data_IF_439948596290
#
_entry.id   IF_439948596290
#
_cell.length_a   1.000
_cell.length_b   1.000
_cell.length_c   1.000
_cell.angle_alpha   90.00
_cell.angle_beta   90.00
_cell.angle_gamma   90.00
#
_symmetry.space_group_name_H-M   'P 1'
#
loop_
_entity.id
_entity.type
_entity.pdbx_description
1 polymer ?
#
# COMPACT_ATOMS: atom_id res chain seq x y z
N UNK A 1 -16.52 20.87 -46.90
CA UNK A 1 -17.74 20.54 -46.32
C UNK A 1 -16.78 20.44 -44.74
N UNK A 2 -17.23 21.04 -44.13
CA UNK A 2 -17.88 21.41 -43.13
C UNK A 2 -18.44 20.24 -42.18
N UNK A 3 -18.08 19.84 -40.80
CA UNK A 3 -18.62 19.84 -39.74
C UNK A 3 -17.80 20.42 -38.61
N UNK A 4 -18.89 21.28 -37.89
CA UNK A 4 -18.01 21.42 -36.76
C UNK A 4 -19.42 21.45 -35.70
N UNK A 5 -19.25 22.07 -34.38
CA UNK A 5 -18.81 21.27 -33.38
C UNK A 5 -19.88 20.73 -32.19
N UNK A 6 -19.59 20.11 -31.60
CA UNK A 6 -20.51 20.60 -29.92
C UNK A 6 -19.57 20.28 -28.74
N UNK A 7 -19.50 21.38 -28.11
CA UNK A 7 -19.25 21.88 -26.58
C UNK A 7 -20.83 21.22 -25.72
N UNK A 8 -20.77 20.92 -24.97
CA UNK A 8 -22.05 20.60 -23.69
C UNK A 8 -21.05 21.57 -22.27
N UNK A 9 -21.89 22.34 -21.79
CA UNK A 9 -21.56 23.03 -20.46
C UNK A 9 -23.02 22.12 -19.39
N UNK A 10 -21.97 22.37 -18.28
CA UNK A 10 -22.20 22.23 -16.86
C UNK A 10 -23.83 22.48 -16.18
N UNK A 11 -24.19 21.55 -15.37
CA UNK A 11 -24.74 22.07 -14.58
C UNK A 11 -24.72 21.97 -12.03
N UNK A 12 -24.73 22.87 -12.17
CA UNK A 12 -24.63 23.11 -10.86
C UNK A 12 -25.26 22.68 -9.96
N UNK A 13 -25.61 22.24 -8.74
CA UNK A 13 -26.95 22.17 -7.94
C UNK A 13 -26.40 22.19 -6.26
N UNK A 14 -26.30 23.11 -5.15
CA UNK A 14 -26.15 22.71 -3.82
C UNK A 14 -27.52 22.56 -3.48
N UNK A 15 -27.79 22.11 -2.41
CA UNK A 15 -28.67 22.49 -1.65
C UNK A 15 -28.18 22.12 0.06
N UNK A 16 -28.31 22.80 0.72
CA UNK A 16 -28.22 22.93 1.95
C UNK A 16 -29.59 22.71 2.95
N UNK A 17 -29.60 21.97 3.91
CA UNK A 17 -30.37 21.59 5.03
C UNK A 17 -30.07 21.64 6.30
N UNK A 18 -30.48 22.30 7.06
CA UNK A 18 -30.25 23.09 8.86
C UNK A 18 -31.57 22.29 9.29
N UNK A 19 -30.64 21.28 10.58
CA UNK A 19 -32.10 21.10 11.18
C UNK A 19 -31.46 20.55 12.86
N UNK A 20 -32.33 21.55 13.90
CA UNK A 20 -31.54 21.63 15.01
C UNK A 20 -32.27 21.05 16.07
N UNK A 21 -31.77 20.57 17.43
CA UNK A 21 -32.40 20.63 18.96
C UNK A 21 -32.69 19.00 19.55
N UNK A 22 -32.75 18.62 20.65
CA UNK A 22 -32.39 18.75 21.91
C UNK A 22 -31.64 17.83 22.84
N UNK A 23 -31.44 18.43 23.66
CA UNK A 23 -30.76 18.09 24.61
C UNK A 23 -31.29 16.36 25.27
N UNK A 24 -31.11 15.91 26.30
CA UNK A 24 -30.84 14.59 27.40
C UNK A 24 -29.58 14.03 28.10
N UNK A 25 -29.44 14.58 28.96
CA UNK A 25 -28.02 14.30 30.08
C UNK A 25 -29.09 13.15 31.22
N UNK A 26 -28.65 12.09 31.36
CA UNK A 26 -29.20 11.33 32.73
C UNK A 26 -28.27 10.32 33.19
N UNK A 27 -28.36 9.64 34.40
CA UNK A 27 -26.86 8.99 35.36
C UNK A 27 -27.82 7.96 35.72
N UNK A 28 -26.91 6.47 36.48
CA UNK A 28 -27.05 6.12 37.06
C UNK A 28 -28.42 4.80 37.97
N UNK A 29 -28.06 3.62 37.91
CA UNK A 29 -29.08 2.67 39.01
C UNK A 29 -30.44 1.76 38.94
N UNK A 30 -30.63 0.95 38.97
CA UNK A 30 -31.22 0.25 39.85
C UNK A 30 -32.58 -0.22 38.97
N UNK A 31 -32.51 -1.46 38.14
CA UNK A 31 -33.47 -3.05 39.12
C UNK A 31 -35.19 -2.19 39.32
N UNK A 32 -35.91 -3.00 38.24
CA UNK A 32 -36.99 -3.68 38.72
C UNK A 32 -37.44 -4.66 37.78
N UNK A 33 -37.62 -5.88 37.80
CA UNK A 33 -38.78 -7.09 37.70
C UNK A 33 -39.38 -7.01 35.91
N UNK A 34 -38.72 -8.36 35.73
CA UNK A 34 -39.22 -9.33 35.12
C UNK A 34 -40.40 -9.30 34.09
N UNK A 35 -40.27 -10.43 33.84
CA UNK A 35 -41.36 -10.85 32.11
C UNK A 35 -41.94 -10.59 30.76
N UNK A 36 -41.72 -11.20 29.96
CA UNK A 36 -41.90 -12.41 29.41
C UNK A 36 -42.01 -12.38 28.15
N UNK A 37 -41.53 -13.24 27.26
CA UNK A 37 -42.06 -14.00 26.09
C UNK A 37 -42.16 -12.86 25.00
N UNK A 38 -41.88 -13.34 23.50
CA UNK A 38 -41.80 -14.29 22.50
C UNK A 38 -41.40 -13.98 21.77
N UNK A 39 -40.45 -15.20 21.07
CA UNK A 39 -40.38 -15.84 19.29
C UNK A 39 -40.41 -14.71 18.58
N UNK A 40 -39.41 -15.64 17.59
CA UNK A 40 -39.27 -15.54 16.00
C UNK A 40 -39.85 -14.61 14.80
N UNK A 41 -38.42 -15.27 14.32
CA UNK A 41 -38.14 -15.14 12.82
C UNK A 41 -38.24 -14.26 11.73
N UNK A 42 -37.34 -14.14 11.43
CA UNK A 42 -36.73 -14.17 9.29
C UNK A 42 -36.58 -13.67 8.94
N UNK A 43 -35.59 -13.41 7.98
CA UNK A 43 -35.49 -12.95 6.88
C UNK A 43 -34.27 -11.55 6.35
N UNK A 44 -33.37 -11.64 5.66
CA UNK A 44 -32.70 -10.97 4.40
C UNK A 44 -32.14 -10.05 4.20
N UNK A 45 -30.83 -9.99 4.02
CA UNK A 45 -30.26 -9.36 2.66
C UNK A 45 -29.89 -7.99 2.68
N UNK A 46 -28.82 -7.22 1.76
CA UNK A 46 -27.98 -6.70 1.26
C UNK A 46 -27.74 -5.23 2.24
N UNK A 47 -26.45 -5.27 1.58
CA UNK A 47 -25.15 -4.28 1.33
C UNK A 47 -25.97 -3.16 1.74
N UNK A 48 -24.96 -2.19 2.60
CA UNK A 48 -24.20 -0.64 2.49
C UNK A 48 -23.11 -0.69 2.21
N UNK A 49 -22.10 -0.44 1.12
CA UNK A 49 -21.02 -0.11 0.98
C UNK A 49 -20.55 1.21 1.72
N UNK A 50 -19.30 1.04 3.15
CA UNK A 50 -18.89 2.04 3.37
C UNK A 50 -17.18 2.05 3.53
N UNK A 51 -16.87 2.72 2.76
CA UNK A 51 -15.42 2.85 2.33
C UNK A 51 -14.72 2.74 4.24
N UNK A 52 -14.06 2.30 4.67
CA UNK A 52 -13.42 2.23 5.47
C UNK A 52 -12.23 2.26 5.84
N UNK A 53 -12.08 3.68 5.99
CA UNK A 53 -10.12 3.97 5.87
C UNK A 53 -9.85 3.17 6.89
N UNK A 54 -9.29 1.83 6.95
CA UNK A 54 -8.46 1.64 8.33
C UNK A 54 -7.46 2.30 8.61
N UNK A 55 -7.41 2.94 9.32
CA UNK A 55 -6.38 3.98 10.28
C UNK A 55 -5.69 2.72 11.56
N UNK A 56 -4.91 1.95 11.30
CA UNK A 56 -4.38 1.56 11.83
C UNK A 56 -2.99 2.52 12.74
N UNK A 57 -3.65 2.98 13.64
CA UNK A 57 -2.31 3.98 14.71
C UNK A 57 -1.71 2.82 15.18
N UNK A 58 -0.27 2.62 14.87
CA UNK A 58 0.79 2.17 16.14
C UNK A 58 1.87 3.16 15.71
N UNK A 59 1.56 4.68 16.23
CA UNK A 59 2.98 5.29 16.10
C UNK A 59 3.98 4.52 17.45
N UNK A 60 4.63 3.85 16.14
CA UNK A 60 6.53 4.00 16.90
C UNK A 60 6.83 5.22 17.04
N UNK A 61 7.76 5.50 17.77
CA UNK A 61 8.31 6.50 18.03
C UNK A 61 8.64 7.24 16.94
N UNK A 62 8.35 8.27 15.87
CA UNK A 62 9.19 8.62 14.93
C UNK A 62 10.28 8.95 14.74
N UNK A 63 11.61 8.21 14.69
CA UNK A 63 12.80 8.90 14.27
C UNK A 63 12.71 10.17 13.29
N UNK A 64 13.66 10.99 14.17
CA UNK A 64 13.50 12.47 13.25
C UNK A 64 13.44 12.36 11.65
N UNK A 65 12.49 12.73 10.92
CA UNK A 65 12.58 12.92 9.21
C UNK A 65 13.46 12.98 8.70
N UNK A 66 14.13 11.59 7.92
CA UNK A 66 15.40 11.82 7.11
C UNK A 66 14.75 12.27 5.72
N UNK A 67 15.53 12.76 5.03
CA UNK A 67 15.61 13.05 3.77
C UNK A 67 15.93 11.54 2.95
N UNK A 68 14.95 10.51 2.31
CA UNK A 68 15.20 8.80 2.37
C UNK A 68 14.94 9.06 0.44
N UNK A 69 14.99 10.65 -0.28
CA UNK A 69 14.99 10.04 -1.26
C UNK A 69 16.15 9.76 -1.58
N UNK A 70 17.62 9.46 -1.15
CA UNK A 70 18.66 8.99 -2.08
C UNK A 70 18.76 7.49 -1.58
N UNK A 71 18.07 6.70 -0.61
CA UNK A 71 17.94 5.40 -0.81
C UNK A 71 17.03 5.00 -2.23
N UNK A 72 16.72 6.04 -2.93
CA UNK A 72 15.85 5.22 -4.08
C UNK A 72 16.54 4.77 -5.27
N UNK A 73 16.74 3.57 -6.22
CA UNK A 73 17.39 3.77 -7.36
C UNK A 73 16.62 4.96 -8.33
N UNK A 74 17.80 5.07 -9.40
CA UNK A 74 17.23 6.28 -10.42
C UNK A 74 16.60 5.41 -11.58
N UNK A 75 15.59 5.77 -12.02
CA UNK A 75 15.64 4.86 -13.33
C UNK A 75 16.23 4.70 -14.29
N UNK A 76 17.44 5.64 -14.30
CA UNK A 76 18.80 5.33 -15.37
C UNK A 76 19.75 4.13 -14.84
N UNK A 77 19.73 3.57 -14.06
CA UNK A 77 20.59 2.39 -13.32
C UNK A 77 19.50 1.51 -13.46
N UNK A 78 18.58 1.10 -13.73
CA UNK A 78 17.27 -0.13 -14.10
C UNK A 78 17.28 -0.08 -15.86
N UNK A 79 16.30 1.01 -16.19
CA UNK A 79 15.78 1.19 -17.84
C UNK A 79 16.10 3.00 -18.02
N UNK A 80 16.45 3.11 -18.56
CA UNK A 80 16.24 4.60 -19.15
C UNK A 80 15.01 4.73 -19.73
N UNK A 81 14.13 4.00 -20.29
CA UNK A 81 12.58 4.11 -20.80
C UNK A 81 11.67 4.16 -19.14
N UNK A 82 12.33 4.30 -18.02
CA UNK A 82 11.00 3.98 -16.81
C UNK A 82 11.31 5.39 -16.61
N UNK A 83 9.75 5.98 -16.76
CA UNK A 83 10.25 7.57 -16.16
C UNK A 83 9.42 7.97 -14.31
N UNK A 84 10.52 7.83 -13.77
CA UNK A 84 9.94 7.86 -12.57
C UNK A 84 8.67 9.29 -11.60
N UNK A 85 7.90 9.25 -10.73
CA UNK A 85 7.55 10.55 -10.33
C UNK A 85 8.10 10.74 -9.02
N UNK A 86 7.56 12.19 -8.24
CA UNK A 86 8.50 12.79 -7.41
C UNK A 86 8.63 12.06 -6.44
N UNK A 87 9.63 11.50 -5.53
CA UNK A 87 9.43 10.91 -4.18
C UNK A 87 8.76 11.56 -3.48
N UNK A 88 7.87 10.96 -2.90
CA UNK A 88 7.12 10.81 -1.86
C UNK A 88 7.62 10.74 -0.11
N UNK A 89 8.16 11.85 0.51
CA UNK A 89 8.62 11.58 2.02
C UNK A 89 7.40 11.25 2.75
N UNK A 90 8.05 10.51 3.82
CA UNK A 90 6.87 9.81 4.62
C UNK A 90 5.35 9.76 4.69
N UNK A 91 4.95 8.97 3.63
CA UNK A 91 3.76 9.20 3.36
C UNK A 91 3.39 8.47 4.64
N UNK A 92 1.99 9.05 4.35
CA UNK A 92 0.99 8.75 5.84
C UNK A 92 1.45 8.65 6.71
N UNK A 93 2.46 9.70 7.04
CA UNK A 93 3.13 9.93 8.53
C UNK A 93 4.55 8.59 8.66
N UNK A 94 4.27 7.88 7.59
CA UNK A 94 5.23 6.40 7.96
C UNK A 94 6.91 7.16 8.06
N UNK A 95 7.59 6.86 8.56
CA UNK A 95 9.13 6.96 8.43
C UNK A 95 9.59 6.40 7.12
N UNK A 96 9.69 7.34 6.30
CA UNK A 96 10.31 6.42 4.70
C UNK A 96 10.31 6.79 3.27
N UNK A 97 10.33 6.85 2.36
CA UNK A 97 9.92 7.21 1.07
C UNK A 97 9.24 6.41 0.15
N UNK A 98 8.66 7.05 -0.60
CA UNK A 98 7.76 5.82 -1.84
C UNK A 98 8.31 6.60 -3.00
N UNK A 99 8.29 6.05 -4.33
CA UNK A 99 8.78 6.52 -5.66
C UNK A 99 8.03 5.26 -6.35
N UNK A 100 7.51 5.42 -7.57
CA UNK A 100 6.68 5.10 -8.36
C UNK A 100 8.13 5.66 -9.75
N UNK A 101 7.70 4.31 -10.90
CA UNK A 101 8.38 4.59 -12.27
C UNK A 101 7.53 4.00 -13.34
N UNK A 102 7.43 4.72 -14.67
CA UNK A 102 6.48 3.59 -15.18
C UNK A 102 7.54 4.21 -16.61
N UNK A 103 6.84 2.54 -17.33
CA UNK A 103 7.46 2.56 -18.34
C UNK A 103 6.14 2.12 -19.36
N UNK A 104 5.79 2.98 -20.18
CA UNK A 104 4.41 2.92 -21.14
C UNK A 104 4.99 2.57 -22.45
N UNK A 105 5.72 1.85 -22.64
CA UNK A 105 6.20 0.75 -23.95
C UNK A 105 6.39 -0.16 -23.60
N UNK A 106 6.01 -0.80 -21.99
CA UNK A 106 5.84 -2.13 -21.74
C UNK A 106 4.63 -2.14 -20.89
N UNK A 107 4.00 -0.81 -20.51
CA UNK A 107 2.65 -1.02 -19.63
C UNK A 107 3.25 -1.56 -18.16
N UNK A 108 4.26 -1.31 -17.77
CA UNK A 108 5.03 -1.55 -16.75
C UNK A 108 4.69 -0.75 -15.75
N UNK A 109 4.81 -0.84 -14.19
CA UNK A 109 5.12 0.43 -12.87
C UNK A 109 6.37 -0.43 -12.16
N UNK A 110 7.24 0.24 -11.31
CA UNK A 110 8.07 0.26 -10.12
C UNK A 110 7.19 0.34 -9.24
N UNK A 111 6.72 0.19 -7.81
CA UNK A 111 7.12 1.11 -6.79
C UNK A 111 8.08 0.79 -5.92
N UNK A 112 9.02 1.62 -5.74
CA UNK A 112 9.91 1.15 -4.10
C UNK A 112 9.05 2.02 -3.20
N UNK A 113 9.38 1.25 -1.89
CA UNK A 113 8.82 2.03 -1.04
C UNK A 113 9.27 1.41 0.51
N UNK A 114 10.16 2.21 0.95
CA UNK A 114 10.88 1.75 1.69
C UNK A 114 10.88 2.50 2.90
N UNK A 115 10.52 1.69 4.18
CA UNK A 115 10.28 2.02 5.65
C UNK A 115 11.57 1.87 6.35
N UNK A 116 11.67 3.62 7.12
CA UNK A 116 12.44 3.03 8.31
C UNK A 116 12.22 2.81 9.50
N UNK A 117 12.54 1.69 9.99
CA UNK A 117 12.32 1.48 11.56
C UNK A 117 13.68 2.35 12.94
N UNK A 118 12.97 1.91 13.82
CA UNK A 118 13.91 2.44 14.88
C UNK A 118 15.00 1.87 14.92
N UNK A 119 15.55 0.42 14.40
CA UNK A 119 16.39 -0.38 14.42
C UNK A 119 16.12 -1.83 13.60
N UNK A 120 17.01 -2.43 13.29
CA UNK A 120 17.26 -3.67 12.47
C UNK A 120 16.08 -4.76 12.84
N UNK A 121 15.69 -5.38 14.26
CA UNK A 121 14.60 -5.66 14.95
C UNK A 121 13.20 -5.82 14.55
N UNK A 122 13.29 -4.02 14.30
CA UNK A 122 12.17 -3.69 13.81
C UNK A 122 11.38 -3.61 12.32
N UNK A 123 12.51 -3.63 11.66
CA UNK A 123 13.01 -4.21 10.12
C UNK A 123 12.11 -5.21 10.31
N UNK A 124 13.12 -6.31 10.84
CA UNK A 124 12.75 -7.92 10.69
C UNK A 124 10.82 -7.75 11.22
N UNK A 125 10.52 -6.97 12.57
CA UNK A 125 9.16 -7.66 12.47
C UNK A 125 8.03 -7.09 11.35
N UNK A 126 8.65 -5.86 10.66
CA UNK A 126 7.91 -5.46 9.48
C UNK A 126 7.85 -6.40 8.63
N UNK A 127 9.30 -6.28 7.95
CA UNK A 127 8.63 -7.83 7.15
C UNK A 127 7.80 -8.94 7.48
N UNK A 128 8.28 -9.59 8.94
CA UNK A 128 7.00 -10.48 8.92
C UNK A 128 5.51 -10.10 8.96
N UNK A 129 5.29 -8.43 9.13
CA UNK A 129 4.22 -8.28 8.94
C UNK A 129 3.74 -8.41 7.44
N UNK A 130 4.63 -7.88 6.74
CA UNK A 130 4.50 -7.66 4.88
C UNK A 130 4.22 -9.12 4.69
N UNK A 131 5.26 -9.86 5.24
CA UNK A 131 4.69 -11.78 4.41
C UNK A 131 3.19 -12.22 5.19
N UNK A 132 2.71 -11.67 5.93
CA UNK A 132 1.32 -12.27 6.80
C UNK A 132 0.23 -11.46 5.44
N UNK A 133 0.72 -10.07 5.28
CA UNK A 133 -0.60 -9.36 4.76
C UNK A 133 -0.42 -9.52 2.95
N UNK A 134 0.63 -10.08 2.36
CA UNK A 134 0.91 -10.35 0.89
C UNK A 134 -0.15 -11.19 0.02
N UNK A 135 -0.61 -12.13 0.75
CA UNK A 135 -1.63 -12.75 -0.05
C UNK A 135 -2.86 -11.75 -0.01
N UNK A 136 -3.27 -10.70 0.84
CA UNK A 136 -3.94 -10.00 0.36
C UNK A 136 -4.45 -8.86 -1.25
N UNK A 137 -2.47 -9.23 -1.58
CA UNK A 137 -2.31 -8.27 -2.76
C UNK A 137 -1.56 -9.21 -3.73
N UNK A 138 -1.41 -10.55 -3.41
CA UNK A 138 -0.70 -10.83 -4.34
C UNK A 138 -1.13 -12.52 -4.55
N UNK A 139 -1.86 -13.20 -5.48
CA UNK A 139 -2.70 -14.64 -5.44
C UNK A 139 -1.46 -15.58 -5.38
N UNK A 140 0.01 -14.69 -5.41
CA UNK A 140 1.16 -16.45 -5.75
C UNK A 140 1.55 -16.44 -4.53
N UNK A 141 1.93 -17.59 -3.82
CA UNK A 141 3.00 -18.01 -2.81
C UNK A 141 4.02 -17.48 -2.56
N UNK A 142 4.53 -16.55 -1.66
CA UNK A 142 5.83 -16.07 -0.98
C UNK A 142 6.73 -17.24 -1.11
N UNK A 143 8.03 -16.77 -1.79
CA UNK A 143 9.28 -17.92 -1.87
C UNK A 143 10.74 -17.10 -0.97
N UNK A 144 11.16 -17.79 -0.64
CA UNK A 144 12.87 -17.02 -0.55
C UNK A 144 13.28 -16.35 -1.73
N UNK A 145 13.86 -15.00 -1.39
CA UNK A 145 14.43 -14.55 -2.12
C UNK A 145 16.11 -14.04 -1.77
N UNK A 146 17.31 -14.15 -2.71
CA UNK A 146 18.33 -13.76 -1.91
C UNK A 146 18.79 -12.63 -2.36
N UNK A 147 18.11 -11.80 -1.09
CA UNK A 147 18.41 -10.10 -1.31
C UNK A 147 17.72 -9.80 0.06
N UNK A 148 18.60 -8.67 0.14
CA UNK A 148 18.60 -7.75 2.04
C UNK A 148 19.98 -8.68 2.87
N UNK A 149 19.79 -8.33 4.48
CA UNK A 149 20.98 -8.83 5.22
C UNK A 149 20.63 -10.60 5.72
N UNK A 150 21.39 -11.00 5.28
CA UNK A 150 21.61 -12.51 5.09
C UNK A 150 20.50 -13.42 4.05
N UNK A 151 20.08 -12.93 3.37
CA UNK A 151 19.36 -12.96 2.23
C UNK A 151 17.72 -13.63 3.13
N UNK A 152 17.28 -12.43 3.53
CA UNK A 152 16.29 -12.37 4.47
C UNK A 152 14.95 -12.62 3.74
N UNK A 153 15.11 -12.13 2.55
CA UNK A 153 13.71 -11.33 1.31
C UNK A 153 13.20 -12.57 1.06
N UNK A 154 11.88 -12.26 0.22
CA UNK A 154 10.75 -13.06 -0.27
C UNK A 154 10.10 -12.29 -1.57
N UNK A 155 10.15 -13.74 -2.55
CA UNK A 155 9.23 -12.85 -3.49
C UNK A 155 8.04 -13.79 -3.74
N UNK A 156 6.80 -12.50 -4.31
CA UNK A 156 5.79 -13.05 -4.71
C UNK A 156 5.25 -13.00 -6.03
N UNK A 157 4.96 -14.04 -7.21
CA UNK A 157 4.38 -13.53 -8.68
C UNK A 157 3.26 -14.06 -8.73
N UNK A 158 2.25 -13.52 -9.03
CA UNK A 158 0.38 -13.96 -9.43
C UNK A 158 -0.41 -12.73 -10.16
N UNK A 159 -1.51 -12.60 -10.00
CA UNK A 159 -2.33 -11.75 -9.91
C UNK A 159 -2.82 -10.78 -9.02
N UNK A 160 -3.01 -9.35 -9.62
CA UNK A 160 -3.90 -8.57 -8.32
C UNK A 160 -5.13 -9.31 -8.02
N UNK A 161 -5.75 -9.09 -7.10
CA UNK A 161 -6.94 -9.02 -6.34
C UNK A 161 -7.90 -9.55 -7.17
N UNK A 162 -8.40 -8.35 -8.31
CA UNK A 162 -9.00 -8.16 -9.20
C UNK A 162 -8.83 -8.70 -10.59
N UNK A 163 -7.57 -9.36 -10.78
CA UNK A 163 -6.95 -9.72 -11.59
C UNK A 163 -6.96 -8.92 -12.75
N UNK A 164 -6.66 -8.02 -12.72
CA UNK A 164 -6.55 -7.04 -13.84
C UNK A 164 -4.77 -6.66 -14.25
N UNK A 165 -4.04 -6.76 -13.36
CA UNK A 165 -2.89 -6.78 -13.33
C UNK A 165 -1.53 -8.46 -12.96
N UNK A 166 -0.66 -8.91 -13.35
CA UNK A 166 0.31 -9.04 -13.06
C UNK A 166 1.10 -8.49 -12.20
N UNK A 167 1.64 -9.07 -10.74
CA UNK A 167 2.30 -8.78 -9.91
C UNK A 167 3.07 -9.65 -9.41
N UNK A 168 4.45 -9.23 -9.23
CA UNK A 168 5.65 -9.80 -8.79
C UNK A 168 6.12 -8.25 -7.91
N UNK A 169 6.32 -9.19 -6.81
CA UNK A 169 6.38 -8.28 -5.25
C UNK A 169 7.82 -8.64 -4.33
N UNK A 170 8.74 -8.06 -4.41
CA UNK A 170 9.65 -8.35 -3.25
C UNK A 170 9.97 -7.66 -2.22
N UNK A 171 9.91 -8.49 -0.77
CA UNK A 171 10.13 -7.41 0.27
C UNK A 171 11.82 -7.83 1.02
N UNK A 172 12.54 -7.67 1.30
CA UNK A 172 13.43 -7.42 2.11
C UNK A 172 13.70 -6.33 3.56
N UNK A 173 14.62 -7.13 4.36
CA UNK A 173 15.65 -5.76 4.96
C UNK A 173 17.15 -5.49 4.95
N UNK A 174 17.28 -4.15 5.02
CA UNK A 174 18.86 -3.61 5.08
C UNK A 174 19.25 -2.81 6.37
N UNK A 175 19.51 -3.60 7.42
CA UNK A 175 19.75 -2.75 8.59
C UNK A 175 18.42 -2.52 9.22
N UNK A 176 18.03 -1.27 9.39
CA UNK A 176 16.91 -0.42 10.13
C UNK A 176 15.89 -0.06 9.00
N UNK A 177 15.88 -0.59 7.71
CA UNK A 177 14.91 -0.59 6.70
C UNK A 177 14.29 -1.51 6.56
N UNK A 178 13.14 -1.51 5.99
CA UNK A 178 11.84 -2.60 5.57
C UNK A 178 12.07 -2.23 3.67
N UNK A 179 12.19 -2.85 2.31
CA UNK A 179 11.65 -2.38 1.04
C UNK A 179 11.59 -3.09 0.29
N UNK A 180 10.02 -2.53 0.14
CA UNK A 180 8.89 -2.77 -0.54
C UNK A 180 9.38 -2.31 -2.26
N UNK A 181 9.68 -3.38 -2.85
CA UNK A 181 9.35 -3.40 -4.79
C UNK A 181 8.52 -4.00 -5.44
N UNK A 182 7.30 -3.22 -5.68
CA UNK A 182 6.26 -3.96 -6.30
C UNK A 182 6.48 -3.81 -8.09
N UNK A 183 6.44 -4.33 -8.82
CA UNK A 183 6.44 -4.78 -9.91
C UNK A 183 4.58 -4.69 -10.77
N UNK A 184 4.17 -4.13 -11.42
CA UNK A 184 3.00 -4.55 -12.18
C UNK A 184 2.71 -4.42 -13.56
N UNK A 185 2.61 -5.06 -13.74
CA UNK A 185 2.04 -5.40 -15.87
C UNK A 185 0.65 -5.87 -16.22
N UNK A 186 0.90 -5.75 -17.82
CA UNK A 186 -0.51 -6.73 -18.22
C UNK A 186 -0.87 -8.21 -17.38
N UNK A 187 -2.14 -8.55 -16.87
CA UNK A 187 -2.40 -9.53 -16.23
C UNK A 187 -2.13 -10.84 -16.72
N UNK A 188 -0.96 -10.76 -17.63
CA UNK A 188 -0.39 -12.34 -18.40
C UNK A 188 0.89 -11.68 -18.75
N UNK A 189 1.42 -11.12 -18.34
CA UNK A 189 3.45 -10.81 -18.68
C UNK A 189 4.01 -10.21 -17.01
N UNK A 190 3.95 -10.96 -16.40
CA UNK A 190 4.10 -10.49 -14.99
C UNK A 190 5.81 -10.43 -15.40
N UNK A 191 6.20 -9.48 -14.69
CA UNK A 191 7.97 -9.37 -14.57
C UNK A 191 8.75 -10.50 -13.78
N UNK A 192 9.75 -11.01 -14.62
CA UNK A 192 10.23 -12.14 -14.05
C UNK A 192 10.70 -12.09 -12.87
N UNK A 193 11.02 -13.24 -12.53
CA UNK A 193 11.81 -13.54 -10.88
C UNK A 193 13.09 -12.96 -10.79
N UNK A 194 13.76 -13.27 -12.05
CA UNK A 194 15.38 -12.94 -12.00
C UNK A 194 15.50 -11.43 -12.55
N UNK A 195 14.55 -10.66 -12.78
CA UNK A 195 14.62 -9.25 -13.37
C UNK A 195 13.94 -8.27 -11.67
N UNK A 196 13.32 -8.85 -11.16
CA UNK A 196 12.72 -8.48 -9.87
C UNK A 196 13.98 -8.75 -9.27
N UNK A 197 14.17 -9.55 -8.67
CA UNK A 197 15.58 -9.65 -7.92
C UNK A 197 16.59 -9.47 -8.30
N UNK A 198 17.22 -8.95 -9.63
CA UNK A 198 17.96 -8.20 -9.85
C UNK A 198 17.52 -6.77 -9.63
N UNK A 199 16.91 -6.29 -9.75
CA UNK A 199 16.52 -4.61 -9.51
C UNK A 199 16.23 -4.43 -7.93
N UNK A 200 15.90 -6.07 -6.87
CA UNK A 200 15.97 -5.39 -5.77
C UNK A 200 17.39 -5.54 -4.92
N UNK A 201 18.15 -6.80 -5.88
CA UNK A 201 19.68 -6.24 -5.13
C UNK A 201 20.46 -4.88 -5.42
N UNK A 202 20.31 -4.58 -6.64
CA UNK A 202 20.32 -2.90 -6.96
C UNK A 202 20.02 -1.98 -5.97
N UNK A 203 18.72 -2.03 -5.54
CA UNK A 203 18.13 -1.39 -4.29
C UNK A 203 18.42 -1.61 -3.04
N UNK A 204 18.72 -2.60 -2.55
CA UNK A 204 19.33 -3.07 -1.28
C UNK A 204 20.98 -2.59 -1.29
N UNK A 205 21.44 -2.73 -2.36
CA UNK A 205 23.33 -1.73 -2.33
C UNK A 205 23.22 -0.35 -2.57
N UNK A 206 21.77 0.64 -2.98
CA UNK A 206 21.75 1.57 -2.42
C UNK A 206 21.08 2.50 -0.97
N UNK A 207 20.21 1.27 -0.68
CA UNK A 207 20.14 1.42 0.59
C UNK A 207 21.09 1.17 1.89
N UNK A 208 21.86 0.14 1.35
CA UNK A 208 23.02 0.02 1.82
C UNK A 208 24.28 0.88 1.98
N UNK A 209 24.58 1.87 0.94
CA UNK A 209 25.82 2.52 0.60
C UNK A 209 24.79 3.59 1.23
N UNK A 210 23.61 3.77 1.74
CA UNK A 210 23.03 5.87 2.03
C UNK A 210 22.33 5.58 2.87
N UNK A 211 21.68 4.34 4.19
CA UNK A 211 21.36 4.62 5.13
C UNK A 211 22.31 4.54 6.34
N UNK A 212 22.95 5.31 7.03
CA UNK A 212 23.39 5.12 8.20
C UNK A 212 22.66 4.71 9.47
#
# INVERSE_FOLDING_TARGET
MKIAPAKTVGLVGAALLVGAAAVGCGSDDKGSESSSSSSSSSSSAASSSSSAASETSSAAAAAPAGDYSKLLLKASDIDPSFVASDPQINPNGVNGVVQSMTNPGKNETIVFAIVVSEDAAGALKALDSAKAELPKEVDGAPQPADVGDGGNGIIATGKSPDGTKAITEVYFTQGKSLVNIEFSSEPNDPVQNETALAIAKMQDTQVKNNLS
#
